data_IF_928309700164
#
_entry.id   IF_928309700164
#
_cell.length_a   1.000
_cell.length_b   1.000
_cell.length_c   1.000
_cell.angle_alpha   90.00
_cell.angle_beta   90.00
_cell.angle_gamma   90.00
#
_symmetry.space_group_name_H-M   'P 1'
#
loop_
_entity.id
_entity.type
_entity.pdbx_description
1 polymer ?
#
# COMPACT_ATOMS: atom_id res chain seq x y z
N UNK A 1 8.04 -36.29 -33.82
CA UNK A 1 8.93 -35.13 -32.79
C UNK A 1 7.60 -34.64 -32.19
N UNK A 2 8.19 -35.05 -30.83
CA UNK A 2 7.72 -34.42 -29.40
C UNK A 2 7.21 -33.21 -29.46
N UNK A 3 6.08 -32.64 -29.87
CA UNK A 3 5.48 -31.27 -29.22
C UNK A 3 5.68 -31.27 -27.78
N UNK A 4 6.26 -31.24 -26.86
CA UNK A 4 6.13 -31.30 -25.88
C UNK A 4 5.25 -29.95 -25.24
N UNK A 5 4.16 -30.13 -24.69
CA UNK A 5 2.65 -29.25 -24.48
C UNK A 5 3.20 -28.15 -23.37
N UNK A 6 3.88 -27.06 -24.50
CA UNK A 6 4.08 -25.97 -24.06
C UNK A 6 2.99 -25.49 -23.25
N UNK A 7 2.91 -24.70 -22.09
CA UNK A 7 1.93 -23.76 -21.34
C UNK A 7 1.19 -23.06 -22.57
N UNK A 8 0.08 -22.54 -22.46
CA UNK A 8 -0.84 -21.85 -23.40
C UNK A 8 -0.32 -20.09 -22.44
N UNK A 9 0.14 -20.11 -21.78
CA UNK A 9 0.96 -18.84 -21.20
C UNK A 9 2.08 -18.83 -21.68
N UNK A 10 2.69 -19.76 -22.38
CA UNK A 10 4.45 -19.42 -22.82
C UNK A 10 4.00 -19.25 -24.59
N UNK A 11 2.71 -19.11 -24.77
CA UNK A 11 2.71 -19.13 -26.26
C UNK A 11 3.53 -17.50 -26.76
N UNK A 12 4.24 -17.41 -27.96
CA UNK A 12 4.75 -16.25 -28.37
C UNK A 12 3.77 -14.91 -28.30
N UNK A 13 2.75 -15.50 -28.80
CA UNK A 13 1.56 -14.10 -28.90
C UNK A 13 1.53 -13.63 -27.37
N UNK A 14 1.03 -14.44 -26.16
CA UNK A 14 1.26 -13.63 -24.84
C UNK A 14 2.99 -13.17 -24.01
N UNK A 15 3.34 -14.06 -24.62
CA UNK A 15 5.22 -13.59 -24.70
C UNK A 15 5.36 -12.08 -24.83
N UNK A 16 4.75 -11.94 -26.17
CA UNK A 16 4.97 -10.50 -26.81
C UNK A 16 4.20 -9.71 -25.91
N UNK A 17 2.96 -9.94 -25.96
CA UNK A 17 2.06 -9.20 -25.43
C UNK A 17 2.15 -8.44 -23.87
N UNK A 18 3.10 -9.53 -22.95
CA UNK A 18 3.50 -9.20 -21.34
C UNK A 18 4.85 -8.51 -21.88
N UNK A 19 5.59 -8.53 -22.90
CA UNK A 19 6.93 -7.93 -22.72
C UNK A 19 6.61 -6.42 -23.57
N UNK A 20 5.16 -6.23 -24.37
CA UNK A 20 4.65 -4.36 -24.89
C UNK A 20 4.09 -4.34 -23.25
N UNK A 21 3.17 -4.70 -22.55
CA UNK A 21 2.76 -4.24 -21.42
C UNK A 21 3.66 -3.72 -20.08
N UNK A 22 4.48 -4.35 -20.02
CA UNK A 22 5.71 -4.20 -19.47
C UNK A 22 6.63 -3.07 -19.49
N UNK A 23 6.98 -2.84 -20.80
CA UNK A 23 7.41 -1.91 -21.58
C UNK A 23 6.80 -0.63 -21.02
N UNK A 24 5.05 -0.25 -21.26
CA UNK A 24 4.40 0.79 -20.73
C UNK A 24 4.69 0.84 -19.69
N UNK A 25 4.37 -0.05 -18.91
CA UNK A 25 4.25 -0.09 -17.15
C UNK A 25 5.89 0.72 -16.90
N UNK A 26 6.93 0.37 -17.46
CA UNK A 26 7.98 0.99 -16.99
C UNK A 26 8.38 2.37 -17.47
N UNK A 27 7.53 2.67 -18.47
CA UNK A 27 7.65 3.90 -19.19
C UNK A 27 6.68 4.83 -18.34
N UNK A 28 5.76 4.13 -17.82
CA UNK A 28 4.93 4.86 -16.85
C UNK A 28 5.33 5.21 -15.50
N UNK A 29 6.41 4.16 -14.65
CA UNK A 29 7.02 4.41 -13.76
C UNK A 29 8.44 5.36 -13.94
N UNK A 30 8.78 5.33 -15.31
CA UNK A 30 10.07 6.56 -15.35
C UNK A 30 9.20 7.91 -15.41
N UNK A 31 8.23 7.96 -15.80
CA UNK A 31 7.66 9.42 -15.91
C UNK A 31 6.73 9.88 -14.20
N UNK A 32 6.37 8.74 -13.71
CA UNK A 32 6.03 8.72 -12.12
C UNK A 32 6.70 7.94 -11.20
N UNK A 33 7.79 8.07 -10.51
CA UNK A 33 7.80 7.25 -9.63
C UNK A 33 6.96 6.90 -8.75
N UNK A 34 6.68 5.57 -8.73
CA UNK A 34 6.04 5.20 -7.47
C UNK A 34 6.79 4.69 -6.08
N UNK A 35 7.96 5.05 -5.59
CA UNK A 35 8.23 4.86 -4.34
C UNK A 35 9.35 6.20 -4.51
N UNK A 36 8.56 7.32 -4.46
CA UNK A 36 9.88 8.66 -4.36
C UNK A 36 10.58 8.42 -2.93
N UNK A 37 11.66 8.82 -2.55
CA UNK A 37 12.47 9.05 -1.60
C UNK A 37 11.65 10.34 -0.76
N UNK A 38 10.56 9.87 0.27
CA UNK A 38 10.38 10.70 1.09
C UNK A 38 10.46 10.59 2.40
N UNK A 39 10.15 11.46 3.54
CA UNK A 39 10.31 11.34 4.91
C UNK A 39 9.47 10.82 5.61
N UNK A 40 8.48 10.71 4.74
CA UNK A 40 6.41 9.97 4.85
C UNK A 40 6.33 8.81 4.74
N UNK A 41 5.42 7.98 5.18
CA UNK A 41 5.05 6.91 4.82
C UNK A 41 4.17 6.88 3.90
N UNK A 42 4.01 6.50 2.82
CA UNK A 42 2.77 6.84 2.02
C UNK A 42 1.99 5.31 1.73
N UNK A 43 0.74 5.27 1.37
CA UNK A 43 0.00 4.23 1.41
C UNK A 43 -0.01 4.55 -0.71
N UNK A 44 0.77 3.01 -0.82
CA UNK A 44 0.82 3.06 -2.47
C UNK A 44 -0.65 2.93 -3.25
N UNK A 45 -1.45 2.54 -2.38
CA UNK A 45 -3.28 2.17 -2.80
C UNK A 45 -3.67 2.99 -2.47
N UNK A 46 -3.88 3.89 -1.86
CA UNK A 46 -4.94 5.09 -1.21
C UNK A 46 -4.27 6.31 -1.06
N UNK A 47 -2.93 6.42 -1.44
CA UNK A 47 -2.24 7.67 -1.19
C UNK A 47 -2.57 8.33 0.16
N UNK A 48 -2.53 7.85 1.08
CA UNK A 48 -2.71 8.23 2.54
C UNK A 48 -1.81 8.52 2.80
N UNK A 49 -1.20 9.54 3.84
CA UNK A 49 0.11 10.07 4.54
C UNK A 49 0.10 9.27 6.14
N UNK A 50 1.62 8.72 6.62
CA UNK A 50 1.38 8.37 7.71
C UNK A 50 1.64 9.81 8.94
N UNK A 51 0.56 9.60 9.37
CA UNK A 51 0.96 10.46 10.56
C UNK A 51 2.26 10.12 11.65
N UNK A 52 2.46 11.03 13.04
CA UNK A 52 4.22 10.67 13.57
C UNK A 52 3.72 9.56 14.15
N UNK A 53 2.48 9.31 14.42
CA UNK A 53 1.90 7.91 14.97
C UNK A 53 2.01 6.64 14.52
N UNK A 54 2.33 6.84 13.33
CA UNK A 54 2.47 5.45 12.21
C UNK A 54 3.81 5.18 12.43
N UNK A 55 3.89 3.80 13.00
CA UNK A 55 5.57 2.72 13.27
C UNK A 55 5.32 1.57 12.33
N UNK A 56 4.60 1.54 11.31
CA UNK A 56 4.79 0.07 10.36
C UNK A 56 5.94 -0.41 10.15
N UNK A 57 6.77 0.55 10.18
CA UNK A 57 7.96 0.38 8.85
C UNK A 57 9.13 0.01 10.48
N UNK A 58 8.78 0.19 11.63
CA UNK A 58 9.06 0.12 12.96
C UNK A 58 8.42 -1.65 13.63
N UNK A 59 7.94 -2.29 12.60
CA UNK A 59 7.08 -2.95 12.92
C UNK A 59 7.64 -4.69 13.74
N UNK A 60 8.89 -5.03 12.99
CA UNK A 60 9.81 -5.68 13.35
C UNK A 60 10.36 -5.16 15.05
N UNK A 61 11.29 -3.86 15.47
CA UNK A 61 11.55 -3.77 16.30
C UNK A 61 10.70 -3.54 17.90
N UNK A 62 9.35 -3.07 17.13
CA UNK A 62 8.44 -3.26 18.03
C UNK A 62 7.97 -4.54 18.38
N UNK A 63 7.81 -5.49 17.50
CA UNK A 63 7.45 -6.98 18.11
C UNK A 63 8.80 -7.43 19.02
N UNK A 64 10.34 -7.47 18.71
CA UNK A 64 11.15 -7.71 19.32
C UNK A 64 10.93 -6.89 20.84
N UNK A 65 11.21 -5.58 21.12
CA UNK A 65 10.70 -4.82 22.11
C UNK A 65 9.48 -5.73 22.84
N UNK A 66 8.27 -5.76 22.62
CA UNK A 66 7.44 -6.27 23.28
C UNK A 66 7.74 -8.31 23.46
N UNK A 67 8.39 -8.89 22.66
CA UNK A 67 8.72 -10.21 22.95
C UNK A 67 9.87 -10.33 24.28
N UNK A 68 10.41 -9.33 24.40
CA UNK A 68 11.87 -8.89 25.54
C UNK A 68 11.01 -8.65 26.93
N UNK A 69 9.72 -7.93 26.77
CA UNK A 69 9.03 -7.71 27.84
C UNK A 69 8.43 -8.98 28.24
N UNK A 70 7.82 -9.77 27.77
CA UNK A 70 7.42 -11.29 27.89
C UNK A 70 8.25 -12.04 28.64
N UNK A 71 10.01 -12.36 28.83
CA UNK A 71 10.94 -13.46 28.84
C UNK A 71 10.85 -12.70 30.68
N UNK A 72 10.58 -14.19 30.94
CA UNK A 72 10.56 -14.63 32.74
C UNK A 72 9.18 -14.18 33.19
N UNK A 73 8.55 -13.81 32.15
CA UNK A 73 6.69 -13.60 32.90
C UNK A 73 5.96 -15.07 32.93
N UNK A 74 5.10 -15.74 34.00
CA UNK A 74 4.17 -16.37 34.15
C UNK A 74 3.02 -16.18 32.86
N UNK A 75 2.83 -16.91 32.46
CA UNK A 75 1.43 -16.95 31.50
C UNK A 75 -0.12 -15.62 32.51
N UNK A 76 -0.29 -16.26 33.61
CA UNK A 76 -1.17 -15.31 33.57
C UNK A 76 -0.57 -14.24 33.87
N UNK A 77 0.62 -13.45 33.64
CA UNK A 77 0.85 -12.23 33.96
C UNK A 77 1.13 -11.47 33.19
N UNK A 78 1.51 -11.87 31.64
CA UNK A 78 1.57 -11.64 30.22
C UNK A 78 -0.35 -10.86 29.78
N UNK A 79 0.33 -9.45 29.38
CA UNK A 79 -0.67 -8.86 29.23
C UNK A 79 -0.68 -7.79 27.85
N UNK A 80 -1.00 -8.03 27.04
CA UNK A 80 -1.15 -7.60 25.58
C UNK A 80 -1.43 -5.95 25.34
N UNK A 81 -0.98 -5.46 25.40
CA UNK A 81 -1.62 -4.01 25.28
C UNK A 81 -1.74 -3.27 23.47
N UNK A 82 -2.92 -2.70 23.70
CA UNK A 82 -2.73 -2.02 21.83
C UNK A 82 -1.96 -1.01 21.51
N UNK A 83 -1.25 -0.38 22.88
CA UNK A 83 -0.17 0.49 22.79
C UNK A 83 1.17 -0.18 22.32
N UNK A 84 0.93 -1.53 22.51
CA UNK A 84 2.38 -1.63 22.18
C UNK A 84 2.29 -2.70 21.33
N UNK A 85 1.17 -2.49 19.99
CA UNK A 85 0.99 -3.06 19.12
C UNK A 85 1.48 -1.84 17.78
N UNK A 86 2.07 -2.32 16.62
CA UNK A 86 2.68 -1.25 15.63
C UNK A 86 1.38 -0.61 14.87
N UNK A 87 1.02 0.48 14.88
CA UNK A 87 0.28 1.14 14.29
C UNK A 87 0.31 1.31 12.31
N UNK A 88 -0.38 0.54 11.78
CA UNK A 88 -0.45 0.27 10.00
C UNK A 88 -0.96 1.80 9.63
N UNK A 89 -0.74 1.96 8.80
CA UNK A 89 -1.31 3.18 7.99
C UNK A 89 -3.33 2.89 7.35
N UNK A 90 -3.41 2.12 7.88
CA UNK A 90 -5.60 1.58 7.62
C UNK A 90 -5.71 2.18 9.33
N UNK A 91 -5.31 2.41 10.10
CA UNK A 91 -5.25 2.96 11.05
C UNK A 91 -5.98 4.40 11.07
N UNK A 92 -5.09 5.48 10.28
CA UNK A 92 -5.72 6.39 9.60
C UNK A 92 -6.78 6.79 8.90
N UNK A 93 -7.23 7.64 9.39
CA UNK A 93 -8.87 8.36 9.18
C UNK A 93 -8.41 8.60 7.75
N UNK A 94 -9.13 8.17 6.81
CA UNK A 94 -9.14 9.05 5.32
C UNK A 94 -9.82 10.16 5.20
N UNK A 95 -10.38 10.70 6.60
CA UNK A 95 -11.14 12.14 6.31
C UNK A 95 -10.05 13.14 6.67
N UNK A 96 -11.15 14.54 5.93
CA UNK A 96 -10.44 15.44 5.84
C UNK A 96 -11.33 16.49 6.74
N UNK A 97 -10.47 17.69 7.49
CA UNK A 97 -11.19 18.26 8.16
C UNK A 97 -11.63 19.66 7.22
N UNK A 98 -12.80 19.76 6.41
CA UNK A 98 -13.37 20.89 6.35
C UNK A 98 -14.62 21.65 7.10
N UNK A 99 -14.10 23.15 6.80
CA UNK A 99 -15.24 23.64 8.17
C UNK A 99 -15.53 23.44 9.00
N UNK A 100 -15.01 22.55 9.86
CA UNK A 100 -14.71 21.94 11.36
C UNK A 100 -15.76 20.49 11.10
N UNK A 101 -16.02 20.20 9.98
CA UNK A 101 -16.55 18.96 9.83
C UNK A 101 -15.55 17.90 9.32
N UNK A 102 -15.75 16.63 10.07
CA UNK A 102 -14.43 15.89 9.37
C UNK A 102 -15.69 14.79 8.17
N UNK A 103 -14.95 15.07 6.85
CA UNK A 103 -15.34 14.68 5.80
C UNK A 103 -14.50 13.47 5.51
N UNK A 104 -15.20 12.48 5.28
CA UNK A 104 -14.12 10.87 4.74
C UNK A 104 -14.22 11.13 3.16
N UNK A 105 -13.05 11.03 2.57
CA UNK A 105 -12.93 10.51 1.54
C UNK A 105 -12.70 9.58 1.06
N UNK A 106 -13.84 9.13 -0.03
CA UNK A 106 -13.86 7.59 -1.03
C UNK A 106 -13.11 8.01 -2.24
N UNK A 107 -11.88 7.01 -1.92
CA UNK A 107 -10.98 7.26 -3.37
C UNK A 107 -11.26 6.52 -4.60
N UNK A 108 -12.41 5.46 -4.38
CA UNK A 108 -13.27 5.33 -5.85
C UNK A 108 -14.10 6.52 -5.82
N UNK A 109 -14.61 6.77 -5.67
CA UNK A 109 -15.30 8.05 -5.67
C UNK A 109 -14.45 9.68 -6.53
N UNK A 110 -13.69 9.71 -5.93
CA UNK A 110 -12.52 10.50 -6.33
C UNK A 110 -12.02 10.30 -7.68
N UNK A 111 -11.59 9.14 -8.05
CA UNK A 111 -11.00 8.43 -8.48
C UNK A 111 -12.50 8.75 -10.12
N UNK A 112 -13.64 8.20 -9.79
CA UNK A 112 -14.68 8.09 -10.83
C UNK A 112 -14.49 10.02 -11.33
N UNK A 113 -15.05 10.56 -10.15
CA UNK A 113 -15.16 12.01 -10.66
C UNK A 113 -14.29 12.60 -11.79
N UNK A 114 -12.90 12.28 -10.89
CA UNK A 114 -11.33 12.87 -11.87
C UNK A 114 -11.85 12.39 -13.80
N UNK A 115 -11.78 10.99 -13.68
CA UNK A 115 -11.82 10.22 -15.15
C UNK A 115 -12.98 10.77 -16.06
N UNK A 116 -14.46 11.37 -15.33
CA UNK A 116 -15.57 11.98 -15.54
C UNK A 116 -14.75 12.88 -16.16
N UNK A 117 -14.04 14.35 -15.65
CA UNK A 117 -13.74 15.26 -15.48
C UNK A 117 -12.64 15.48 -16.66
N UNK A 118 -11.32 13.95 -16.64
CA UNK A 118 -10.53 14.38 -18.07
C UNK A 118 -11.62 13.94 -19.44
N UNK A 119 -12.47 13.11 -19.03
CA UNK A 119 -13.02 12.35 -20.57
C UNK A 119 -13.70 13.92 -21.43
N UNK A 120 -13.71 15.13 -20.37
CA UNK A 120 -14.48 16.79 -21.06
C UNK A 120 -13.08 17.32 -21.48
N UNK A 121 -12.23 17.26 -21.64
CA UNK A 121 -10.50 17.95 -21.79
C UNK A 121 -10.38 17.34 -23.21
N UNK A 122 -10.72 16.16 -23.53
CA UNK A 122 -9.97 15.47 -24.87
C UNK A 122 -11.79 16.50 -26.01
#
# INVERSE_FOLDING_TARGET
MDTTDKHVDESDSRVKRDTENIRKLLEWFLLYDPFPVVEKIISIASGVVGDEKINCHNASKVGITSMTKLFGQTFNNIKLKRADKGLLLLTISSAIKVHDEKVPIDPVLLFQRMSIIKSFED
#
